data_IF_807892860344
#
_entry.id   IF_807892860344
#
_cell.length_a   1.000
_cell.length_b   1.000
_cell.length_c   1.000
_cell.angle_alpha   90.00
_cell.angle_beta   90.00
_cell.angle_gamma   90.00
#
_symmetry.space_group_name_H-M   'P 1'
#
loop_
_entity.id
_entity.type
_entity.pdbx_description
1 polymer ?
#
# COMPACT_ATOMS: atom_id res chain seq x y z
N UNK A 1 -31.26 -16.92 -1.91
CA UNK A 1 -30.75 -18.33 -2.00
C UNK A 1 -30.46 -18.66 -0.40
N UNK A 2 -30.43 -19.64 -0.06
CA UNK A 2 -30.98 -19.92 1.77
C UNK A 2 -29.79 -19.25 2.34
N UNK A 3 -30.13 -18.49 3.56
CA UNK A 3 -29.71 -18.81 4.82
C UNK A 3 -29.50 -19.91 5.52
N UNK A 4 -28.57 -20.59 5.30
CA UNK A 4 -28.58 -21.66 5.85
C UNK A 4 -28.14 -21.18 7.14
N UNK A 5 -29.26 -21.22 8.34
CA UNK A 5 -28.96 -21.70 9.70
C UNK A 5 -27.40 -22.11 10.13
N UNK A 6 -26.26 -21.44 10.25
CA UNK A 6 -25.18 -21.90 10.15
C UNK A 6 -25.33 -22.54 11.69
N UNK A 7 -24.51 -23.99 11.93
CA UNK A 7 -24.20 -24.22 12.91
C UNK A 7 -23.29 -23.62 13.63
N UNK A 8 -23.65 -23.54 14.88
CA UNK A 8 -23.02 -22.92 15.84
C UNK A 8 -21.83 -23.28 16.01
N UNK A 9 -20.80 -22.65 15.18
CA UNK A 9 -18.86 -22.33 14.82
C UNK A 9 -18.24 -21.66 16.24
N UNK A 10 -17.52 -21.94 16.53
CA UNK A 10 -16.54 -21.21 17.09
C UNK A 10 -15.49 -20.81 16.60
N UNK A 11 -14.71 -19.69 16.38
CA UNK A 11 -13.18 -19.46 15.84
C UNK A 11 -12.32 -20.36 16.14
N UNK A 12 -11.77 -21.04 15.21
CA UNK A 12 -10.31 -21.40 15.37
C UNK A 12 -9.65 -21.67 13.98
N UNK A 13 -7.65 -21.13 14.78
CA UNK A 13 -7.07 -20.61 13.89
C UNK A 13 -6.64 -21.67 12.61
N UNK A 14 -7.79 -23.11 12.71
CA UNK A 14 -7.02 -24.14 11.77
C UNK A 14 -7.78 -24.59 11.06
N UNK A 15 -8.86 -25.29 12.00
CA UNK A 15 -10.07 -26.03 11.96
C UNK A 15 -11.27 -24.82 11.05
N UNK A 16 -11.81 -23.66 11.82
CA UNK A 16 -12.55 -22.64 11.32
C UNK A 16 -12.15 -21.35 11.29
N UNK A 17 -11.24 -21.03 10.30
CA UNK A 17 -10.61 -19.62 10.20
C UNK A 17 -12.07 -19.18 9.68
N UNK A 18 -13.43 -18.86 8.72
CA UNK A 18 -13.94 -18.14 8.26
C UNK A 18 -14.85 -18.06 9.82
N UNK A 19 -15.36 -18.58 10.27
CA UNK A 19 -16.81 -18.60 11.64
C UNK A 19 -15.96 -17.28 12.13
N UNK A 20 -17.14 -16.27 12.11
CA UNK A 20 -17.01 -15.27 12.74
C UNK A 20 -17.67 -14.83 14.29
N UNK A 21 -17.51 -16.21 14.94
CA UNK A 21 -17.86 -16.37 16.35
C UNK A 21 -16.98 -16.47 17.31
N UNK A 22 -16.16 -15.67 17.44
CA UNK A 22 -14.96 -15.99 18.85
C UNK A 22 -15.30 -15.81 20.69
N UNK A 23 -14.43 -16.68 21.17
CA UNK A 23 -14.02 -16.36 22.58
C UNK A 23 -13.66 -15.45 23.08
N UNK A 24 -14.11 -14.72 23.93
CA UNK A 24 -13.36 -13.54 24.56
C UNK A 24 -12.06 -14.06 25.06
N UNK A 25 -12.11 -15.69 25.88
CA UNK A 25 -10.82 -16.26 26.19
C UNK A 25 -9.83 -16.09 25.16
N UNK A 26 -9.86 -16.85 23.99
CA UNK A 26 -9.38 -16.54 22.87
C UNK A 26 -8.71 -15.55 22.36
N UNK A 27 -9.85 -14.79 22.05
CA UNK A 27 -9.51 -13.07 21.56
C UNK A 27 -7.82 -12.75 22.61
N UNK A 28 -8.59 -12.90 24.10
CA UNK A 28 -7.54 -12.31 25.32
C UNK A 28 -6.23 -13.01 24.62
N UNK A 29 -6.25 -14.43 24.75
CA UNK A 29 -4.68 -14.64 24.83
C UNK A 29 -3.88 -14.61 23.81
N UNK A 30 -5.03 -14.60 22.75
CA UNK A 30 -3.95 -13.85 21.28
C UNK A 30 -3.68 -12.27 21.35
N UNK A 31 -4.39 -11.58 21.80
CA UNK A 31 -3.98 -10.06 22.46
C UNK A 31 -2.94 -9.81 22.98
N UNK A 32 -3.15 -10.74 24.31
CA UNK A 32 -2.12 -10.87 25.42
C UNK A 32 -1.45 -11.89 25.73
N UNK A 33 -0.10 -12.19 25.29
CA UNK A 33 0.43 -13.47 25.55
C UNK A 33 1.34 -13.68 27.11
N UNK A 34 0.88 -12.25 28.23
CA UNK A 34 1.44 -12.48 29.60
C UNK A 34 0.10 -12.28 30.42
N UNK A 35 0.04 -13.85 31.28
CA UNK A 35 -0.74 -13.97 31.85
C UNK A 35 -1.35 -13.10 33.01
N UNK A 36 -0.30 -12.59 33.84
CA UNK A 36 -0.54 -10.80 34.73
C UNK A 36 -1.35 -10.32 34.27
N UNK A 37 -0.86 -9.24 33.33
CA UNK A 37 -1.43 -8.40 32.12
C UNK A 37 -2.58 -9.30 31.55
N UNK A 38 -2.80 -9.91 30.90
CA UNK A 38 -4.53 -10.36 30.75
C UNK A 38 -5.32 -10.11 31.92
N UNK A 39 -4.96 -10.49 32.79
CA UNK A 39 -5.46 -10.68 34.12
C UNK A 39 -5.83 -9.45 35.26
N UNK A 40 -5.08 -8.37 34.76
CA UNK A 40 -5.12 -6.78 35.04
C UNK A 40 -6.31 -6.36 34.14
N UNK A 41 -6.17 -6.80 32.54
CA UNK A 41 -7.28 -5.79 31.56
C UNK A 41 -8.57 -6.57 31.70
N UNK A 42 -8.62 -8.34 32.66
CA UNK A 42 -10.07 -8.49 32.69
C UNK A 42 -10.78 -7.79 34.08
N UNK A 43 -9.56 -6.97 35.28
CA UNK A 43 -10.25 -6.53 36.11
C UNK A 43 -10.18 -4.94 36.21
N UNK A 44 -9.26 -4.64 35.31
CA UNK A 44 -9.05 -2.72 35.56
C UNK A 44 -9.94 -2.42 34.28
N UNK A 45 -9.98 -3.70 33.28
CA UNK A 45 -10.55 -2.72 31.65
C UNK A 45 -9.29 -2.64 30.55
N UNK A 46 -9.42 -2.77 29.47
CA UNK A 46 -8.58 -2.75 28.26
C UNK A 46 -9.20 -2.67 27.08
N UNK A 47 -8.25 -2.37 26.01
CA UNK A 47 -8.71 -1.69 24.91
C UNK A 47 -7.75 -3.02 23.79
N UNK A 48 -8.69 -3.50 23.11
CA UNK A 48 -8.31 -4.69 21.98
C UNK A 48 -8.69 -4.62 20.51
N UNK A 49 -7.70 -4.27 19.91
CA UNK A 49 -8.10 -4.55 18.36
C UNK A 49 -8.62 -5.76 18.01
N UNK A 50 -9.25 -6.42 17.16
CA UNK A 50 -9.60 -7.26 16.22
C UNK A 50 -9.71 -6.40 14.99
N UNK A 51 -8.52 -6.94 14.35
CA UNK A 51 -8.43 -6.29 12.85
C UNK A 51 -9.08 -8.00 11.89
N UNK A 52 -9.32 -7.20 10.93
CA UNK A 52 -9.93 -8.16 9.56
C UNK A 52 -9.20 -7.49 8.46
N UNK A 53 -8.50 -8.09 8.05
CA UNK A 53 -7.29 -7.94 6.62
C UNK A 53 -8.08 -8.58 5.49
N UNK A 54 -8.45 -7.97 4.87
CA UNK A 54 -8.48 -8.95 3.44
C UNK A 54 -7.93 -8.71 2.51
N UNK A 55 -7.06 -9.27 1.93
CA UNK A 55 -6.16 -9.51 0.80
C UNK A 55 -6.51 -10.46 -0.36
N UNK A 56 -7.09 -9.34 -1.43
CA UNK A 56 -8.06 -10.58 -2.29
C UNK A 56 -7.56 -10.04 -3.66
N UNK A 57 -7.17 -11.35 -4.23
CA UNK A 57 -7.12 -10.61 -6.02
C UNK A 57 -8.41 -11.92 -6.33
N UNK A 58 -8.85 -10.57 -7.00
CA UNK A 58 -10.13 -10.46 -7.88
C UNK A 58 -10.05 -11.01 -9.74
N UNK A 59 -9.01 -11.37 -9.75
CA UNK A 59 -9.00 -12.64 -10.71
C UNK A 59 -9.41 -14.05 -10.68
N UNK A 60 -9.32 -14.57 -9.35
CA UNK A 60 -9.70 -15.63 -8.91
C UNK A 60 -11.18 -15.92 -8.86
N UNK A 61 -11.46 -16.84 -8.49
CA UNK A 61 -12.96 -16.47 -7.72
C UNK A 61 -13.09 -16.13 -6.57
N UNK A 62 -14.00 -14.87 -6.39
CA UNK A 62 -14.55 -14.26 -5.35
C UNK A 62 -14.65 -15.04 -4.20
N UNK A 63 -15.32 -16.67 -3.89
CA UNK A 63 -14.90 -16.95 -2.70
C UNK A 63 -14.00 -17.78 -1.93
N UNK A 64 -12.66 -17.39 -2.41
CA UNK A 64 -11.12 -17.44 -2.21
C UNK A 64 -11.03 -16.24 -1.33
N UNK A 65 -11.45 -15.06 -1.73
CA UNK A 65 -11.73 -13.83 -0.94
C UNK A 65 -12.21 -13.85 0.62
N UNK A 66 -11.11 -14.19 1.82
CA UNK A 66 -11.36 -14.52 2.85
C UNK A 66 -10.87 -13.31 3.61
N UNK A 67 -11.64 -13.28 5.06
CA UNK A 67 -10.55 -12.54 5.68
C UNK A 67 -9.78 -12.99 7.22
N UNK A 68 -8.54 -12.59 7.22
CA UNK A 68 -7.31 -12.74 8.00
C UNK A 68 -7.80 -11.70 9.14
N UNK A 69 -8.20 -12.98 10.61
CA UNK A 69 -8.51 -12.34 11.42
C UNK A 69 -7.11 -11.90 12.51
N UNK A 70 -6.83 -10.79 13.00
CA UNK A 70 -5.89 -10.70 14.06
C UNK A 70 -6.15 -9.98 15.53
N UNK A 71 -5.80 -10.12 16.53
CA UNK A 71 -6.05 -9.48 17.63
C UNK A 71 -5.11 -8.78 18.46
N UNK A 72 -4.75 -8.19 18.82
CA UNK A 72 -3.79 -7.12 19.52
C UNK A 72 -4.56 -6.18 20.43
N UNK A 73 -3.59 -6.11 21.80
CA UNK A 73 -4.09 -4.94 22.41
C UNK A 73 -3.46 -3.59 21.97
N UNK A 74 -4.01 -2.71 22.20
CA UNK A 74 -4.08 -1.09 21.73
C UNK A 74 -4.06 -0.27 22.78
N UNK A 75 -4.11 -0.67 24.53
CA UNK A 75 -3.33 0.31 25.06
C UNK A 75 -2.18 -0.07 25.75
N UNK A 76 -1.82 1.39 26.68
CA UNK A 76 -0.41 0.80 27.19
C UNK A 76 -0.27 -0.62 28.16
N UNK A 77 0.51 -1.01 28.65
CA UNK A 77 0.48 -2.38 29.52
C UNK A 77 0.76 -1.77 31.13
N UNK A 78 0.26 -2.29 31.80
CA UNK A 78 0.21 -1.90 33.21
C UNK A 78 1.31 -1.67 33.98
N UNK A 79 2.48 -2.35 33.62
CA UNK A 79 3.85 -2.12 34.14
C UNK A 79 4.25 -0.74 33.91
N UNK A 80 4.29 -0.34 32.52
CA UNK A 80 4.44 1.23 32.13
C UNK A 80 3.86 2.02 32.80
N UNK A 81 2.42 2.34 33.08
CA UNK A 81 1.72 3.26 33.13
C UNK A 81 0.67 2.73 35.14
N UNK A 82 1.37 4.01 35.70
CA UNK A 82 1.41 3.26 37.00
C UNK A 82 -0.04 4.22 37.38
N UNK A 83 -0.26 5.05 36.78
CA UNK A 83 -1.53 6.39 37.37
C UNK A 83 -2.81 6.02 36.76
N UNK A 84 -2.84 5.42 35.56
CA UNK A 84 -4.40 5.72 34.58
C UNK A 84 -4.25 4.03 34.42
N UNK A 85 -4.43 3.00 35.25
CA UNK A 85 -4.55 1.79 34.88
C UNK A 85 -6.00 1.33 33.85
N UNK A 86 -5.49 0.99 32.88
CA UNK A 86 -6.78 -0.26 31.97
C UNK A 86 -7.95 1.21 31.60
N UNK A 87 -8.98 0.89 31.15
CA UNK A 87 -9.83 0.99 30.28
C UNK A 87 -11.19 1.72 31.32
N UNK A 88 -11.58 2.66 31.60
CA UNK A 88 -13.30 2.76 32.54
C UNK A 88 -13.95 4.24 32.30
N UNK A 89 -15.01 4.02 32.40
CA UNK A 89 -16.39 5.33 31.70
C UNK A 89 -16.89 5.44 32.90
N UNK A 90 -17.17 6.19 33.20
CA UNK A 90 -18.67 6.99 34.42
C UNK A 90 -20.01 7.45 33.48
N UNK A 91 -20.73 6.74 34.08
CA UNK A 91 -22.04 7.72 33.31
C UNK A 91 -23.21 7.74 34.21
N UNK A 92 -23.78 8.38 34.39
CA UNK A 92 -24.81 8.81 35.33
C UNK A 92 -26.33 8.91 34.72
N UNK A 93 -26.99 7.97 35.68
CA UNK A 93 -28.87 8.14 35.92
C UNK A 93 -28.90 8.82 36.42
N UNK A 94 -29.94 9.80 35.90
CA UNK A 94 -31.10 10.90 36.67
C UNK A 94 -32.16 10.74 36.64
N UNK A 95 -32.99 11.00 37.72
CA UNK A 95 -34.10 11.08 37.94
C UNK A 95 -34.74 12.61 38.91
N UNK A 96 -35.61 12.47 38.75
CA UNK A 96 -36.27 13.69 39.19
C UNK A 96 -37.23 13.29 40.23
N UNK A 97 -37.57 13.57 41.42
CA UNK A 97 -38.91 12.89 42.72
C UNK A 97 -39.51 14.77 43.16
N UNK A 98 -39.96 14.85 43.38
CA UNK A 98 -41.10 16.11 44.64
C UNK A 98 -39.85 17.67 43.86
N UNK A 99 -39.86 17.66 42.52
CA UNK A 99 -39.04 18.73 42.38
C UNK A 99 -37.42 18.65 42.69
N UNK A 100 -36.89 17.59 43.29
CA UNK A 100 -35.43 17.86 43.73
C UNK A 100 -34.96 16.82 42.47
N UNK A 101 -33.58 16.82 42.01
CA UNK A 101 -33.17 16.33 41.27
C UNK A 101 -31.66 15.26 41.66
N UNK A 102 -32.13 14.23 41.69
CA UNK A 102 -31.35 12.88 42.08
C UNK A 102 -30.49 12.20 41.14
N UNK A 103 -29.34 11.88 41.56
CA UNK A 103 -28.26 11.15 40.72
C UNK A 103 -27.49 9.82 40.60
N UNK A 104 -27.44 8.78 40.04
CA UNK A 104 -26.41 7.66 40.50
C UNK A 104 -25.24 7.89 39.36
N UNK A 105 -24.22 8.19 39.63
CA UNK A 105 -22.98 8.41 39.27
C UNK A 105 -22.46 6.65 39.06
N UNK A 106 -22.53 6.13 38.25
CA UNK A 106 -22.04 4.64 38.37
C UNK A 106 -20.46 4.56 37.42
N UNK A 107 -19.23 4.20 37.95
CA UNK A 107 -17.93 4.18 37.26
C UNK A 107 -17.66 2.52 36.93
N UNK A 108 -17.56 1.97 35.44
CA UNK A 108 -17.62 1.03 34.53
C UNK A 108 -16.04 0.48 34.37
N UNK A 109 -15.60 -0.44 34.84
CA UNK A 109 -14.20 -1.10 34.19
C UNK A 109 -14.62 -2.34 33.46
N UNK A 110 -14.33 -2.14 32.23
CA UNK A 110 -14.46 -3.67 31.25
C UNK A 110 -13.49 -3.01 30.16
N UNK A 111 -13.32 -4.23 29.18
CA UNK A 111 -12.98 -4.26 27.66
C UNK A 111 -13.57 -3.63 26.60
N UNK A 112 -12.51 -2.77 25.90
CA UNK A 112 -13.15 -2.35 24.22
C UNK A 112 -12.95 -2.32 23.16
N UNK A 113 -13.53 -3.75 22.65
CA UNK A 113 -13.15 -3.86 21.38
C UNK A 113 -13.42 -2.94 20.42
N UNK A 114 -12.10 -2.71 19.34
CA UNK A 114 -12.53 -2.09 18.19
C UNK A 114 -11.83 -2.89 17.10
N UNK A 115 -13.13 -3.10 16.37
CA UNK A 115 -13.08 -3.62 14.80
C UNK A 115 -12.80 -2.88 14.37
N UNK A 116 -11.76 -2.95 13.53
CA UNK A 116 -11.00 -2.88 12.42
C UNK A 116 -11.04 -3.40 10.86
N UNK A 117 -11.12 -2.93 9.93
CA UNK A 117 -11.77 -3.59 8.76
C UNK A 117 -10.70 -3.24 8.03
N UNK A 118 -9.84 -3.90 7.23
CA UNK A 118 -8.49 -3.28 6.25
C UNK A 118 -8.41 -4.23 4.86
N UNK A 119 -8.27 -3.79 3.86
CA UNK A 119 -8.49 -4.81 2.99
C UNK A 119 -7.98 -4.19 1.67
N UNK A 120 -6.93 -5.02 0.95
CA UNK A 120 -6.62 -4.79 -0.56
C UNK A 120 -7.51 -5.51 -1.57
N UNK A 121 -7.94 -5.56 -2.72
CA UNK A 121 -7.99 -6.01 -3.62
C UNK A 121 -7.80 -5.68 -4.57
N UNK A 122 -6.82 -6.45 -5.78
CA UNK A 122 -5.78 -7.00 -6.99
C UNK A 122 -7.39 -7.10 -8.02
N UNK A 123 -7.24 -6.47 -8.92
CA UNK A 123 -7.56 -6.98 -10.20
C UNK A 123 -6.68 -7.03 -11.90
N UNK A 124 -6.85 -7.79 -12.32
CA UNK A 124 -6.06 -7.28 -13.80
C UNK A 124 -6.47 -6.41 -14.36
N UNK A 125 -5.64 -5.08 -14.09
CA UNK A 125 -5.61 -4.12 -15.36
C UNK A 125 -4.83 -3.90 -16.87
N UNK A 126 -5.69 -3.98 -17.87
CA UNK A 126 -4.43 -3.93 -18.72
C UNK A 126 -4.21 -2.77 -19.20
N UNK A 127 -4.42 -1.39 -18.80
CA UNK A 127 -3.73 -0.17 -18.81
C UNK A 127 -2.65 -0.08 -17.68
N UNK A 128 -2.77 -0.74 -16.58
CA UNK A 128 -1.51 -1.08 -15.60
C UNK A 128 -0.58 -1.71 -16.05
N UNK A 129 -0.92 -2.85 -16.77
CA UNK A 129 0.02 -3.56 -17.56
C UNK A 129 1.09 -3.41 -18.60
N UNK A 130 0.18 -2.31 -19.47
CA UNK A 130 0.79 -2.09 -20.41
C UNK A 130 2.21 -0.73 -20.04
N UNK A 131 1.70 0.29 -19.37
CA UNK A 131 2.57 1.28 -18.63
C UNK A 131 3.44 0.38 -17.93
N UNK A 132 3.36 -0.57 -16.90
CA UNK A 132 4.67 -1.40 -16.57
C UNK A 132 5.57 -1.83 -17.23
N UNK A 133 4.95 -2.43 -18.82
CA UNK A 133 6.01 -2.47 -20.21
C UNK A 133 6.79 -1.46 -20.03
N UNK A 134 6.38 -0.72 -20.63
CA UNK A 134 6.61 0.75 -21.12
C UNK A 134 7.72 0.88 -20.25
N UNK A 135 7.59 1.17 -18.70
CA UNK A 135 8.98 1.36 -17.70
C UNK A 135 10.02 0.23 -18.04
N UNK A 136 9.44 -1.02 -18.40
CA UNK A 136 10.55 -2.15 -18.57
C UNK A 136 11.71 -1.98 -19.89
N UNK A 137 10.56 -1.74 -20.69
CA UNK A 137 11.73 -1.49 -22.02
C UNK A 137 12.60 -0.26 -21.95
N UNK A 138 11.95 0.97 -21.89
CA UNK A 138 13.00 2.08 -20.94
C UNK A 138 14.28 2.11 -20.11
N UNK A 139 13.63 1.00 -19.37
CA UNK A 139 15.19 0.44 -18.99
C UNK A 139 16.26 -0.38 -19.35
N UNK A 140 15.45 -0.94 -20.08
CA UNK A 140 16.56 -1.75 -21.10
C UNK A 140 17.34 -0.83 -22.18
N UNK A 141 16.72 0.56 -22.37
CA UNK A 141 17.82 1.61 -22.94
C UNK A 141 19.01 2.12 -22.26
N UNK A 142 19.08 2.51 -20.52
CA UNK A 142 19.96 2.14 -20.44
C UNK A 142 20.98 1.37 -20.22
N UNK A 143 20.24 0.00 -20.17
CA UNK A 143 21.16 -1.43 -20.10
C UNK A 143 22.42 -0.96 -21.17
N UNK A 144 21.80 -0.79 -22.64
CA UNK A 144 22.81 -0.55 -23.60
C UNK A 144 23.75 0.71 -23.48
N UNK A 145 23.56 1.59 -22.25
CA UNK A 145 24.40 2.42 -22.72
C UNK A 145 25.66 1.87 -21.24
N UNK A 146 25.27 1.35 -20.26
CA UNK A 146 26.00 0.67 -19.04
C UNK A 146 26.77 -0.13 -20.09
N UNK A 147 26.12 -1.12 -20.71
CA UNK A 147 26.84 -2.30 -21.47
C UNK A 147 27.75 -1.14 -22.51
N UNK A 148 28.03 -0.57 -23.20
CA UNK A 148 28.98 0.20 -23.49
C UNK A 148 29.76 0.64 -23.07
N UNK A 149 29.36 1.31 -22.22
CA UNK A 149 30.57 1.74 -20.92
C UNK A 149 31.46 0.75 -20.39
N UNK A 150 31.06 -0.27 -20.22
CA UNK A 150 31.89 -1.45 -19.91
C UNK A 150 32.77 -1.82 -20.95
N UNK A 151 32.03 -2.30 -22.07
CA UNK A 151 32.59 -2.65 -23.24
C UNK A 151 33.99 -1.57 -23.77
N UNK A 152 33.54 -0.43 -23.88
CA UNK A 152 34.86 0.52 -24.39
C UNK A 152 35.74 1.27 -22.86
N UNK A 153 35.62 0.74 -22.06
CA UNK A 153 36.36 1.20 -20.43
C UNK A 153 36.72 0.32 -19.95
N UNK A 154 36.14 -0.69 -19.95
CA UNK A 154 36.72 -1.99 -18.64
C UNK A 154 37.12 -3.11 -19.56
N UNK A 155 36.46 -3.07 -20.68
CA UNK A 155 37.19 -4.85 -21.59
C UNK A 155 38.58 -4.86 -21.43
N UNK A 156 39.28 -5.40 -21.66
CA UNK A 156 40.39 -5.47 -22.21
C UNK A 156 40.84 -5.69 -23.97
N UNK A 157 39.77 -5.95 -24.03
CA UNK A 157 40.05 -5.25 -26.20
C UNK A 157 39.28 -4.02 -26.35
N UNK A 158 39.11 -3.25 -25.34
CA UNK A 158 38.08 -1.64 -25.79
C UNK A 158 38.45 -1.20 -26.67
N UNK A 159 40.06 -1.37 -27.16
CA UNK A 159 41.06 -0.35 -27.91
C UNK A 159 39.99 -1.21 -29.68
N UNK A 160 39.83 -2.42 -29.91
CA UNK A 160 39.66 -3.16 -30.60
C UNK A 160 37.68 -3.03 -31.14
N UNK A 161 37.43 -2.91 -30.10
CA UNK A 161 35.51 -2.06 -29.57
C UNK A 161 35.76 -0.71 -30.46
N UNK A 162 36.78 0.07 -29.95
CA UNK A 162 36.29 1.67 -30.31
C UNK A 162 36.84 1.75 -31.63
N UNK A 163 37.62 0.81 -32.69
CA UNK A 163 37.80 1.12 -33.57
C UNK A 163 36.57 0.41 -34.82
N UNK A 164 35.83 -0.72 -34.37
CA UNK A 164 34.56 -1.26 -35.09
C UNK A 164 33.39 -0.09 -34.74
N UNK A 165 33.83 0.87 -33.92
CA UNK A 165 32.03 1.79 -33.91
C UNK A 165 32.71 3.21 -34.00
N UNK A 166 33.57 3.17 -33.71
CA UNK A 166 33.91 4.98 -33.66
C UNK A 166 34.79 5.19 -35.42
N UNK A 167 33.80 5.78 -36.19
CA UNK A 167 35.36 6.39 -37.20
C UNK A 167 35.47 7.58 -37.28
N UNK A 168 36.69 7.62 -36.89
CA UNK A 168 37.49 8.80 -36.83
C UNK A 168 37.83 9.94 -38.49
N UNK A 169 36.49 10.54 -38.97
CA UNK A 169 36.36 11.14 -39.85
C UNK A 169 37.66 13.15 -39.50
N UNK A 170 38.65 12.74 -39.85
CA UNK A 170 39.04 14.14 -40.06
C UNK A 170 38.39 15.14 -40.73
N UNK A 171 37.79 16.04 -39.91
CA UNK A 171 37.05 17.07 -40.56
C UNK A 171 38.56 18.19 -40.73
N UNK A 172 39.25 17.95 -41.88
CA UNK A 172 40.09 18.78 -42.58
C UNK A 172 39.24 20.26 -42.90
N UNK A 173 39.76 21.45 -42.13
CA UNK A 173 39.62 22.77 -42.48
C UNK A 173 39.99 22.67 -43.87
N UNK A 174 39.06 23.11 -44.74
CA UNK A 174 39.08 23.36 -46.41
C UNK A 174 41.07 24.07 -46.41
N UNK A 175 41.30 23.22 -46.72
CA UNK A 175 42.70 23.71 -47.50
C UNK A 175 42.77 22.45 -49.11
N UNK A 176 42.65 23.78 -50.27
CA UNK A 176 42.15 22.74 -51.18
C UNK A 176 43.73 21.80 -52.24
N UNK A 177 43.16 20.79 -52.36
CA UNK A 177 43.55 20.03 -53.75
C UNK A 177 42.93 18.77 -53.81
N UNK A 178 42.14 18.56 -54.93
CA UNK A 178 41.44 17.64 -55.80
C UNK A 178 42.42 16.50 -56.06
N UNK A 179 42.03 15.19 -55.78
CA UNK A 179 41.98 14.41 -56.97
C UNK A 179 40.85 12.89 -56.38
N UNK A 180 39.93 12.69 -56.60
CA UNK A 180 39.72 11.83 -57.64
C UNK A 180 39.87 10.04 -57.94
N UNK A 181 38.95 9.16 -57.19
CA UNK A 181 38.72 7.83 -57.70
C UNK A 181 37.78 7.35 -57.11
N UNK A 182 36.67 7.43 -57.03
CA UNK A 182 35.70 6.73 -57.73
C UNK A 182 35.40 4.70 -57.71
N UNK A 183 34.25 4.51 -57.12
CA UNK A 183 33.60 3.53 -57.52
C UNK A 183 32.83 3.16 -56.33
N UNK A 184 31.72 2.39 -55.85
CA UNK A 184 30.75 1.69 -57.02
C UNK A 184 29.27 1.86 -55.73
N UNK A 185 28.36 3.01 -56.56
CA UNK A 185 27.22 2.30 -57.20
C UNK A 185 26.57 0.97 -56.77
N UNK A 186 25.07 0.91 -56.36
CA UNK A 186 23.60 1.24 -56.12
C UNK A 186 22.71 1.15 -55.04
N UNK A 187 21.79 1.62 -55.21
CA UNK A 187 20.59 2.29 -55.95
C UNK A 187 19.81 2.60 -54.68
N UNK A 188 18.52 4.03 -54.46
CA UNK A 188 17.53 4.43 -54.80
C UNK A 188 16.32 3.97 -53.33
N UNK A 189 15.80 4.79 -53.22
CA UNK A 189 14.95 5.73 -54.10
C UNK A 189 14.28 6.63 -52.90
N UNK A 190 14.32 8.02 -53.44
CA UNK A 190 13.47 9.32 -53.44
C UNK A 190 13.09 9.65 -51.88
N UNK A 191 14.15 10.98 -51.70
CA UNK A 191 13.29 12.50 -51.99
C UNK A 191 11.67 12.59 -51.49
N UNK A 192 11.48 13.74 -50.40
CA UNK A 192 10.85 14.93 -50.28
C UNK A 192 11.27 15.57 -49.24
N UNK A 193 11.60 17.00 -50.21
CA UNK A 193 12.25 18.18 -49.59
C UNK A 193 11.55 19.32 -48.15
N UNK A 194 12.01 20.12 -47.07
CA UNK A 194 12.10 21.26 -47.09
C UNK A 194 10.84 21.59 -46.16
N UNK A 195 11.04 21.97 -45.18
CA UNK A 195 10.98 23.12 -45.22
C UNK A 195 11.50 24.27 -43.43
N UNK A 196 12.60 24.85 -43.92
CA UNK A 196 13.07 26.34 -43.27
C UNK A 196 12.36 26.52 -42.02
N UNK A 197 13.01 26.61 -40.75
CA UNK A 197 13.51 28.07 -40.05
C UNK A 197 12.35 28.73 -38.67
N UNK A 198 13.39 29.04 -38.03
CA UNK A 198 13.15 29.70 -37.01
C UNK A 198 12.79 29.96 -35.63
N UNK A 199 13.80 30.36 -34.81
CA UNK A 199 13.21 31.05 -33.66
C UNK A 199 13.18 30.66 -32.01
N UNK A 200 14.16 31.15 -31.40
CA UNK A 200 13.97 30.90 -29.45
C UNK A 200 12.57 30.79 -29.21
N UNK A 201 12.15 30.18 -28.73
CA UNK A 201 11.46 30.92 -27.50
C UNK A 201 12.30 29.75 -25.66
N UNK A 202 13.07 30.60 -25.18
CA UNK A 202 12.98 30.16 -23.67
C UNK A 202 11.52 30.19 -23.06
N UNK A 203 11.34 29.17 -22.58
CA UNK A 203 10.62 29.00 -21.59
C UNK A 203 10.80 27.58 -20.21
N UNK A 204 10.88 28.48 -19.54
CA UNK A 204 11.53 27.29 -17.73
C UNK A 204 10.17 26.57 -17.95
N UNK A 205 10.40 25.14 -17.86
CA UNK A 205 9.42 23.86 -16.98
C UNK A 205 10.30 23.32 -15.66
N UNK A 206 9.45 23.47 -14.82
CA UNK A 206 9.58 23.59 -13.58
C UNK A 206 9.41 22.01 -13.74
N UNK A 207 10.35 21.22 -12.61
CA UNK A 207 10.10 19.50 -12.21
C UNK A 207 8.36 19.68 -11.86
N UNK A 208 7.90 18.45 -11.62
CA UNK A 208 6.91 18.25 -10.90
C UNK A 208 7.75 17.10 -10.54
N UNK A 209 7.99 17.19 -9.35
CA UNK A 209 7.91 15.92 -8.44
C UNK A 209 7.34 14.95 -8.60
N UNK A 210 7.43 13.81 -9.11
CA UNK A 210 5.78 12.85 -8.73
C UNK A 210 6.74 11.85 -7.81
N UNK A 211 5.80 11.94 -6.47
CA UNK A 211 6.17 10.84 -5.96
C UNK A 211 5.19 9.64 -6.24
N UNK A 212 5.44 8.44 -6.03
CA UNK A 212 4.76 6.97 -6.85
C UNK A 212 3.58 7.03 -5.62
N UNK A 213 2.48 7.57 -6.04
CA UNK A 213 1.29 7.02 -5.52
C UNK A 213 0.98 5.95 -5.61
N UNK A 214 1.36 5.01 -5.25
CA UNK A 214 0.58 3.85 -4.61
C UNK A 214 -0.87 3.93 -4.84
N UNK A 215 -1.66 3.35 -5.93
CA UNK A 215 -3.33 3.82 -5.62
C UNK A 215 -3.70 2.65 -4.97
N UNK A 216 -3.60 2.77 -3.83
CA UNK A 216 -4.30 1.89 -2.87
C UNK A 216 -5.02 2.81 -2.76
N UNK A 217 -6.77 2.77 -2.64
CA UNK A 217 -7.17 3.19 -2.55
C UNK A 217 -7.73 2.61 -1.17
N UNK A 218 -7.33 3.13 -0.21
CA UNK A 218 -7.24 3.01 1.71
C UNK A 218 -8.73 3.37 1.91
N UNK A 219 -9.73 2.48 1.89
CA UNK A 219 -11.08 3.11 2.42
C UNK A 219 -11.25 2.44 3.78
N UNK A 220 -10.61 3.41 4.70
CA UNK A 220 -10.45 3.68 5.80
C UNK A 220 -12.27 3.38 6.50
N UNK A 221 -12.73 2.34 6.77
CA UNK A 221 -13.87 2.01 7.26
C UNK A 221 -13.91 2.50 9.06
N UNK A 222 -13.92 3.92 9.32
CA UNK A 222 -13.69 4.54 10.57
C UNK A 222 -14.50 3.52 11.97
N UNK A 223 -14.09 3.31 12.90
CA UNK A 223 -14.48 2.83 13.97
C UNK A 223 -15.94 2.93 13.60
N UNK A 224 -17.01 1.89 13.58
CA UNK A 224 -17.91 1.50 14.05
C UNK A 224 -17.99 1.38 15.51
N UNK A 225 -18.25 3.10 15.98
CA UNK A 225 -18.59 3.18 17.17
C UNK A 225 -20.40 2.68 17.68
N UNK A 226 -19.84 1.75 18.12
CA UNK A 226 -21.14 1.15 18.98
C UNK A 226 -22.28 2.22 19.45
N UNK A 227 -23.57 2.81 19.13
CA UNK A 227 -24.41 3.59 19.61
C UNK A 227 -24.69 4.27 21.28
N UNK A 228 -24.47 5.58 20.69
CA UNK A 228 -24.99 5.90 21.77
C UNK A 228 -26.31 5.70 22.62
N UNK A 229 -26.70 5.25 23.82
CA UNK A 229 -27.79 4.85 24.09
C UNK A 229 -28.73 5.86 24.57
N UNK A 230 -28.51 7.53 24.15
CA UNK A 230 -29.40 8.09 24.56
C UNK A 230 -30.50 8.60 23.08
N UNK A 231 -31.07 7.65 22.62
CA UNK A 231 -32.24 8.02 21.52
C UNK A 231 -33.51 7.11 21.70
N UNK A 232 -34.09 6.78 22.95
CA UNK A 232 -35.11 6.34 23.21
C UNK A 232 -35.77 7.13 24.63
N UNK A 233 -35.99 8.25 24.13
CA UNK A 233 -36.93 8.84 24.94
C UNK A 233 -37.52 9.98 24.11
N UNK A 234 -38.95 9.50 23.58
CA UNK A 234 -39.82 10.93 23.20
C UNK A 234 -41.27 9.72 22.25
#
# INVERSE_FOLDING_TARGET
>A
MADSLKKPCVFHPEHYKDCPIFSIDYIMSEAEKNITERNLMLRHGGVVRIKLDWDCNLDRNIKLCKPEYSFARLDVPFYEEPFSKGFNFRHATSWKQDEEHFRILTKAHGLRFIISVSGKAGKFDFITFTLNIGSIVGLFGLGTIVCDIFLLHLSKRSSIYRKYIFDDVNLGRNDSRKKVQKKRVQTNDDEYSNSDSNIEAELSYRTPGYSPASSGKTVTIGPVSFINPRRLQY
#
